data_IF_808506481329
#
_entry.id   IF_808506481329
#
_cell.length_a   1.000
_cell.length_b   1.000
_cell.length_c   1.000
_cell.angle_alpha   90.00
_cell.angle_beta   90.00
_cell.angle_gamma   90.00
#
_symmetry.space_group_name_H-M   'P 1'
#
loop_
_entity.id
_entity.type
_entity.pdbx_description
1 polymer ?
#
# COMPACT_ATOMS: atom_id res chain seq x y z
N UNK A 1 43.70 13.86 -0.56
CA UNK A 1 43.76 12.66 -0.71
C UNK A 1 43.06 11.77 0.13
N UNK A 2 42.05 11.27 -0.47
CA UNK A 2 40.87 10.48 0.52
C UNK A 2 40.03 9.81 -0.43
N UNK A 3 40.91 8.23 -0.17
CA UNK A 3 40.21 7.18 -1.15
C UNK A 3 38.52 6.86 -0.78
N UNK A 4 38.17 7.45 -2.00
CA UNK A 4 36.76 7.12 -1.35
C UNK A 4 36.34 6.07 -2.63
N UNK A 5 36.24 4.83 -1.87
CA UNK A 5 36.42 3.54 -2.79
C UNK A 5 35.43 3.22 -3.09
N UNK A 6 36.12 3.14 -5.05
CA UNK A 6 35.60 2.84 -6.14
C UNK A 6 34.61 1.76 -6.37
N UNK A 7 34.45 0.37 -5.18
CA UNK A 7 33.58 0.07 -4.88
C UNK A 7 31.73 0.48 -5.03
N UNK A 8 31.90 1.50 -4.15
CA UNK A 8 30.48 2.23 -3.42
C UNK A 8 29.68 2.72 -5.41
N UNK A 9 30.50 3.02 -6.14
CA UNK A 9 30.00 3.40 -7.19
C UNK A 9 29.71 2.86 -8.07
N UNK A 10 29.65 1.21 -8.55
CA UNK A 10 29.81 0.38 -8.89
C UNK A 10 28.15 -0.29 -8.58
N UNK A 11 27.97 -0.19 -7.63
CA UNK A 11 26.72 -0.51 -6.83
C UNK A 11 25.52 0.74 -6.88
N UNK A 12 26.02 1.99 -7.23
CA UNK A 12 25.03 3.24 -7.52
C UNK A 12 24.85 3.24 -8.80
N UNK A 13 25.82 2.13 -9.59
CA UNK A 13 25.26 2.33 -11.76
C UNK A 13 24.27 0.67 -11.68
N UNK A 14 24.46 -0.16 -11.11
CA UNK A 14 23.61 -0.89 -10.80
C UNK A 14 22.01 -0.46 -10.90
N UNK A 15 22.07 -0.07 -9.77
CA UNK A 15 20.29 0.75 -9.06
C UNK A 15 19.94 1.63 -10.19
N UNK A 16 20.93 2.18 -11.13
CA UNK A 16 20.26 3.28 -11.67
C UNK A 16 20.13 2.42 -13.33
N UNK A 17 20.96 1.60 -13.68
CA UNK A 17 21.17 1.28 -15.03
C UNK A 17 20.79 -0.53 -15.48
N UNK A 18 20.16 -1.36 -14.70
CA UNK A 18 19.56 -2.14 -14.50
C UNK A 18 18.21 -2.27 -14.96
N UNK A 19 17.57 -1.01 -15.24
CA UNK A 19 15.80 -0.76 -15.18
C UNK A 19 15.46 -0.56 -17.00
N UNK A 20 15.74 -1.34 -17.48
CA UNK A 20 15.32 -1.66 -18.97
C UNK A 20 14.87 -3.26 -19.25
N UNK A 21 14.51 -4.35 -18.27
CA UNK A 21 13.75 -5.50 -18.09
C UNK A 21 12.14 -5.08 -18.90
N UNK A 22 12.06 -5.70 -20.26
CA UNK A 22 10.91 -5.84 -20.72
C UNK A 22 9.50 -6.19 -19.64
N UNK A 23 9.25 -5.05 -18.75
CA UNK A 23 7.67 -5.15 -17.94
C UNK A 23 6.66 -5.60 -18.86
N UNK A 24 5.91 -6.61 -18.55
CA UNK A 24 4.67 -7.00 -19.05
C UNK A 24 3.79 -5.40 -18.54
N UNK A 25 2.80 -4.85 -19.78
CA UNK A 25 1.80 -4.33 -19.29
C UNK A 25 0.66 -5.08 -18.72
N UNK A 26 0.12 -4.17 -17.25
CA UNK A 26 -0.88 -5.32 -16.49
C UNK A 26 -1.52 -6.31 -17.44
N UNK A 27 -2.33 -7.22 -17.97
CA UNK A 27 -2.95 -8.23 -18.46
C UNK A 27 -4.02 -7.80 -18.43
N UNK A 28 -5.03 -6.73 -17.95
CA UNK A 28 -6.60 -6.13 -18.39
C UNK A 28 -6.84 -5.43 -17.04
N UNK A 29 -7.91 -4.51 -16.73
CA UNK A 29 -8.47 -4.13 -15.47
C UNK A 29 -9.23 -5.16 -15.08
N UNK A 30 -9.03 -6.12 -14.17
CA UNK A 30 -9.02 -7.11 -13.60
C UNK A 30 -10.22 -6.63 -12.90
N UNK A 31 -11.66 -7.28 -12.75
CA UNK A 31 -12.66 -7.09 -11.91
C UNK A 31 -13.07 -8.72 -11.28
N UNK A 32 -13.58 -8.37 -10.23
CA UNK A 32 -14.54 -9.67 -9.74
C UNK A 32 -13.97 -9.91 -8.44
N UNK A 33 -14.57 -11.14 -7.91
CA UNK A 33 -14.34 -11.94 -6.49
C UNK A 33 -12.84 -12.70 -6.08
N UNK A 34 -12.12 -12.65 -5.38
CA UNK A 34 -10.80 -13.39 -4.78
C UNK A 34 -11.43 -14.42 -3.90
N UNK A 35 -11.01 -14.90 -3.63
CA UNK A 35 -10.94 -16.45 -2.78
C UNK A 35 -10.09 -16.28 -1.91
N UNK A 36 -9.86 -15.76 -0.40
CA UNK A 36 -8.52 -15.64 -0.17
C UNK A 36 -8.15 -16.71 0.53
N UNK A 37 -9.16 -17.67 0.50
CA UNK A 37 -8.52 -18.85 1.36
C UNK A 37 -7.59 -20.06 0.51
N UNK A 38 -7.64 -19.13 -0.88
CA UNK A 38 -7.11 -20.20 -1.98
C UNK A 38 -5.32 -19.22 -2.00
N UNK A 39 -5.20 -18.41 -1.25
CA UNK A 39 -4.15 -17.73 -1.27
C UNK A 39 -3.41 -18.45 -0.54
N UNK A 40 -1.84 -18.46 -0.93
CA UNK A 40 -0.77 -19.10 0.45
C UNK A 40 -0.77 -17.77 1.25
N UNK A 41 0.37 -18.15 2.05
CA UNK A 41 0.70 -16.74 3.30
C UNK A 41 -0.25 -16.27 4.54
N UNK A 42 -0.12 -15.27 4.95
CA UNK A 42 -0.97 -15.19 6.29
C UNK A 42 -1.96 -13.77 6.03
N UNK A 43 -2.86 -14.46 6.43
CA UNK A 43 -4.27 -13.77 6.20
C UNK A 43 -5.15 -13.32 7.47
N UNK A 44 -5.22 -12.05 7.61
CA UNK A 44 -5.68 -11.37 8.44
C UNK A 44 -6.82 -10.50 8.41
N UNK A 45 -7.92 -10.32 9.08
CA UNK A 45 -8.97 -9.78 9.31
C UNK A 45 -8.32 -8.53 9.94
N UNK A 46 -8.72 -7.51 10.30
CA UNK A 46 -9.03 -6.54 11.11
C UNK A 46 -9.59 -5.01 11.21
N UNK A 47 -10.55 -5.11 12.16
CA UNK A 47 -11.67 -3.86 12.56
C UNK A 47 -11.12 -3.05 13.26
N UNK A 48 -11.32 -1.95 12.93
CA UNK A 48 -10.85 -0.66 13.65
C UNK A 48 -12.35 0.61 13.75
N UNK A 49 -12.03 1.29 14.74
CA UNK A 49 -12.86 2.39 14.60
C UNK A 49 -12.77 3.77 14.70
N UNK A 50 -12.67 4.66 13.86
CA UNK A 50 -12.22 5.71 13.94
C UNK A 50 -13.33 7.09 13.80
N UNK A 51 -13.12 8.19 13.49
CA UNK A 51 -14.36 9.27 13.53
C UNK A 51 -14.00 10.26 11.71
N UNK A 52 -15.23 9.99 11.49
CA UNK A 52 -15.50 10.82 10.14
C UNK A 52 -15.89 12.12 10.07
N UNK A 53 -16.24 13.30 10.41
CA UNK A 53 -16.49 14.35 10.21
C UNK A 53 -17.68 14.06 11.68
N UNK A 54 -16.65 13.65 12.70
CA UNK A 54 -17.16 13.36 14.41
C UNK A 54 -18.36 12.38 14.29
N UNK A 55 -18.41 11.18 13.35
CA UNK A 55 -19.37 10.55 13.08
C UNK A 55 -18.04 9.12 13.61
N UNK A 56 -18.72 8.09 14.70
CA UNK A 56 -18.05 6.77 14.38
C UNK A 56 -18.05 6.17 13.62
N UNK A 57 -17.06 5.75 12.44
CA UNK A 57 -16.98 4.69 11.42
C UNK A 57 -16.05 3.44 11.78
N UNK A 58 -16.67 2.21 11.42
CA UNK A 58 -16.06 1.12 10.94
C UNK A 58 -15.17 1.15 9.90
N UNK A 59 -13.94 0.09 9.90
CA UNK A 59 -13.17 0.45 8.92
C UNK A 59 -12.71 -0.89 9.19
N UNK A 60 -12.77 -1.91 7.83
CA UNK A 60 -12.62 -3.51 7.58
C UNK A 60 -11.42 -3.70 6.70
N UNK A 61 -10.26 -4.09 7.28
CA UNK A 61 -9.17 -4.27 6.75
C UNK A 61 -8.43 -6.00 6.41
N UNK A 62 -9.08 -6.50 4.99
CA UNK A 62 -8.66 -7.79 4.80
C UNK A 62 -6.84 -7.80 4.60
N UNK A 63 -5.84 -8.34 5.23
CA UNK A 63 -4.34 -8.12 4.98
C UNK A 63 -4.12 -9.64 4.02
N UNK A 64 -3.56 -9.95 3.23
CA UNK A 64 -2.91 -10.93 2.66
C UNK A 64 -1.22 -10.82 2.11
N UNK A 65 -0.73 -11.29 3.63
CA UNK A 65 0.96 -11.27 3.57
C UNK A 65 1.33 -12.73 2.80
N UNK A 66 2.19 -12.63 1.50
CA UNK A 66 2.64 -13.50 1.39
C UNK A 66 4.28 -13.39 0.78
N UNK A 67 5.09 -14.91 0.77
CA UNK A 67 6.36 -14.39 0.31
C UNK A 67 6.18 -14.09 -1.03
N UNK A 68 7.26 -13.43 -1.77
CA UNK A 68 7.51 -13.45 -2.99
C UNK A 68 7.68 -14.64 -3.71
N UNK A 69 8.65 -15.25 -2.72
CA UNK A 69 8.91 -17.41 -3.11
C UNK A 69 8.10 -18.12 -3.20
N UNK A 70 6.55 -17.60 -2.26
CA UNK A 70 5.83 -18.96 -2.36
C UNK A 70 4.69 -18.19 -3.72
N UNK A 71 4.73 -17.04 -3.82
CA UNK A 71 4.22 -16.67 -5.42
C UNK A 71 4.84 -17.50 -6.53
N UNK A 72 6.31 -17.04 -6.43
CA UNK A 72 7.35 -17.35 -7.73
C UNK A 72 6.45 -19.12 -7.77
N UNK A 73 7.37 -20.10 -6.68
CA UNK A 73 7.27 -21.35 -6.70
C UNK A 73 5.53 -22.06 -6.76
N UNK A 74 4.22 -21.44 -5.68
CA UNK A 74 3.26 -22.39 -6.47
C UNK A 74 2.64 -21.59 -7.99
N UNK A 75 3.06 -20.62 -8.44
CA UNK A 75 1.94 -19.94 -9.20
C UNK A 75 3.37 -20.09 -10.63
N UNK A 76 4.39 -19.47 -10.48
CA UNK A 76 5.05 -19.06 -11.65
C UNK A 76 4.98 -17.42 -12.11
N UNK A 77 4.96 -17.07 -10.90
CA UNK A 77 4.65 -15.69 -11.39
C UNK A 77 5.86 -14.92 -10.49
N UNK A 78 7.17 -14.50 -11.05
CA UNK A 78 7.89 -13.55 -10.44
C UNK A 78 7.81 -11.62 -11.26
N UNK A 79 7.82 -10.99 -10.21
CA UNK A 79 8.09 -9.34 -10.11
C UNK A 79 9.75 -9.21 -11.45
N UNK A 80 9.34 -8.43 -12.12
CA UNK A 80 10.76 -7.65 -13.09
C UNK A 80 11.23 -7.14 -12.21
N UNK A 81 11.13 -6.67 -10.70
CA UNK A 81 12.19 -5.98 -10.11
C UNK A 81 13.11 -6.57 -9.15
N UNK A 82 14.08 -5.85 -9.11
CA UNK A 82 14.75 -6.56 -8.37
C UNK A 82 14.34 -6.74 -6.60
N UNK A 83 14.12 -7.77 -6.74
CA UNK A 83 13.39 -8.14 -4.69
C UNK A 83 13.93 -9.15 -4.92
N UNK A 84 14.02 -9.66 -3.35
CA UNK A 84 14.97 -10.41 -2.84
C UNK A 84 13.79 -11.71 -2.49
N UNK A 85 13.44 -12.44 -3.26
CA UNK A 85 12.41 -13.52 -2.58
C UNK A 85 12.68 -14.66 -1.61
N UNK A 86 13.75 -14.75 -0.66
CA UNK A 86 14.21 -14.60 0.73
C UNK A 86 13.45 -14.04 1.68
N UNK A 87 13.14 -12.71 1.68
CA UNK A 87 12.76 -11.80 2.65
C UNK A 87 11.81 -11.14 1.75
N UNK A 88 11.45 -10.58 1.05
CA UNK A 88 10.88 -9.15 0.11
C UNK A 88 9.02 -10.43 0.70
N UNK A 89 8.04 -9.19 0.80
CA UNK A 89 6.72 -9.73 1.25
C UNK A 89 5.73 -8.94 -0.24
N UNK A 90 4.88 -9.63 -0.51
CA UNK A 90 3.52 -9.09 -1.44
C UNK A 90 2.81 -8.86 0.03
N UNK A 91 2.16 -7.73 0.50
CA UNK A 91 0.95 -7.57 0.93
C UNK A 91 -0.25 -6.62 0.40
N UNK A 92 -1.51 -7.90 0.42
CA UNK A 92 -2.75 -7.37 -0.74
C UNK A 92 -3.65 -6.71 0.81
N UNK A 93 -3.89 -5.78 0.49
CA UNK A 93 -4.97 -5.09 1.36
C UNK A 93 -6.50 -5.00 0.88
N UNK A 94 -7.36 -4.93 1.09
CA UNK A 94 -8.46 -4.74 0.61
C UNK A 94 -9.28 -3.95 1.84
N UNK A 95 -9.25 -3.18 1.67
CA UNK A 95 -10.09 -1.68 2.62
C UNK A 95 -11.59 -1.34 2.10
N UNK A 96 -12.63 -1.59 3.43
CA UNK A 96 -13.88 -1.13 3.02
C UNK A 96 -14.31 -0.47 4.60
N UNK A 97 -14.84 0.88 4.64
CA UNK A 97 -15.57 1.66 5.03
C UNK A 97 -16.94 1.92 5.54
N UNK A 98 -17.36 1.46 6.24
CA UNK A 98 -18.63 1.81 7.05
C UNK A 98 -19.74 3.07 5.99
N UNK A 99 -20.08 3.45 5.16
CA UNK A 99 -20.72 4.43 4.52
C UNK A 99 -20.14 5.62 4.09
N UNK A 100 -20.49 6.69 3.12
CA UNK A 100 -19.97 7.83 2.86
C UNK A 100 -21.26 8.63 3.41
N UNK A 101 -20.71 10.25 3.70
CA UNK A 101 -21.98 10.84 3.98
C UNK A 101 -22.50 11.69 2.47
N UNK A 102 -23.33 10.97 2.48
CA UNK A 102 -24.52 10.93 1.43
C UNK A 102 -25.40 9.55 1.08
N UNK A 103 -24.79 8.55 1.30
CA UNK A 103 -25.17 7.39 1.29
C UNK A 103 -26.00 6.75 2.65
N UNK A 104 -26.98 5.50 2.53
CA UNK A 104 -27.11 4.88 3.67
C UNK A 104 -26.21 3.76 4.12
N UNK A 105 -26.10 4.15 5.23
CA UNK A 105 -24.89 2.72 6.01
C UNK A 105 -25.47 1.86 5.30
N UNK A 106 -23.49 1.57 4.39
CA UNK A 106 -23.06 0.39 3.84
C UNK A 106 -22.87 -0.68 4.40
N UNK A 107 -23.49 -1.90 4.58
CA UNK A 107 -23.55 -2.81 5.18
C UNK A 107 -21.82 -3.73 4.39
N UNK A 108 -21.05 -3.39 5.86
CA UNK A 108 -19.21 -3.67 5.39
C UNK A 108 -19.05 -5.19 5.08
N UNK A 109 -20.33 -6.30 5.27
CA UNK A 109 -20.37 -7.29 5.13
C UNK A 109 -21.64 -8.29 3.75
N UNK A 110 -21.30 -8.26 3.27
CA UNK A 110 -22.98 -9.22 2.57
C UNK A 110 -22.31 -10.53 1.99
N UNK A 111 -23.37 -11.37 2.16
CA UNK A 111 -23.53 -12.81 1.44
C UNK A 111 -23.06 -13.03 0.31
N UNK A 112 -22.01 -13.93 0.07
CA UNK A 112 -21.30 -14.19 -0.89
C UNK A 112 -22.27 -14.70 -2.19
N UNK A 113 -22.94 -14.64 -3.28
CA UNK A 113 -23.72 -15.03 -3.91
C UNK A 113 -23.26 -16.04 -5.01
N UNK A 114 -21.85 -17.02 -4.73
CA UNK A 114 -21.41 -17.74 -5.78
C UNK A 114 -21.28 -17.52 -7.06
N UNK A 115 -20.57 -16.21 -7.10
CA UNK A 115 -20.37 -15.53 -8.36
C UNK A 115 -18.69 -16.33 -8.70
N UNK A 116 -18.53 -16.24 -10.31
CA UNK A 116 -16.98 -16.74 -10.45
C UNK A 116 -16.27 -15.66 -9.72
N UNK A 117 -14.93 -16.97 -9.43
CA UNK A 117 -13.78 -16.63 -8.31
C UNK A 117 -12.71 -16.41 -9.40
N UNK A 118 -12.04 -14.96 -9.21
CA UNK A 118 -10.33 -14.62 -10.14
C UNK A 118 -9.26 -15.97 -9.63
N UNK A 119 -8.96 -16.55 -11.04
CA UNK A 119 -7.73 -17.31 -10.93
C UNK A 119 -6.73 -16.21 -9.91
N UNK A 120 -5.87 -17.13 -8.66
CA UNK A 120 -5.15 -16.73 -8.40
C UNK A 120 -3.79 -16.40 -9.03
N UNK A 121 -3.49 -16.58 -10.01
CA UNK A 121 -2.35 -16.87 -10.94
C UNK A 121 -2.31 -15.44 -11.73
N UNK A 122 -3.45 -14.98 -12.01
CA UNK A 122 -3.80 -13.91 -12.68
C UNK A 122 -3.98 -13.12 -12.16
N UNK A 123 -4.28 -12.70 -11.27
CA UNK A 123 -4.44 -12.46 -9.84
C UNK A 123 -2.61 -11.56 -9.38
N UNK A 124 -2.25 -12.57 -9.00
CA UNK A 124 -1.11 -11.67 -8.82
C UNK A 124 0.00 -11.48 -9.90
N UNK A 125 -0.85 -11.96 -11.13
CA UNK A 125 0.47 -11.46 -12.12
C UNK A 125 -0.10 -10.30 -12.41
N UNK A 126 -0.85 -9.60 -12.37
CA UNK A 126 -1.95 -8.19 -12.37
C UNK A 126 -1.21 -7.72 -11.13
N UNK A 127 -1.32 -7.80 -9.71
CA UNK A 127 -0.76 -7.27 -8.93
C UNK A 127 1.01 -6.69 -9.28
N UNK A 128 1.36 -8.18 -9.46
CA UNK A 128 3.33 -7.81 -9.57
C UNK A 128 3.05 -6.65 -11.03
N UNK A 129 2.58 -7.31 -11.94
CA UNK A 129 2.77 -6.24 -13.21
C UNK A 129 2.26 -4.56 -13.01
N UNK A 130 0.85 -4.49 -12.02
CA UNK A 130 0.92 -2.76 -11.49
C UNK A 130 2.50 -2.75 -10.93
N UNK A 131 2.63 -3.11 -10.07
CA UNK A 131 3.99 -2.82 -9.44
C UNK A 131 5.34 -2.69 -10.35
N UNK A 132 5.19 -3.44 -11.16
CA UNK A 132 6.54 -3.35 -11.81
C UNK A 132 6.51 -2.34 -12.90
N UNK A 133 5.15 -2.23 -12.91
CA UNK A 133 4.63 -0.99 -14.35
C UNK A 133 5.07 0.37 -13.58
N UNK A 134 4.99 0.39 -11.92
CA UNK A 134 4.45 2.10 -11.26
C UNK A 134 6.19 2.11 -11.14
N UNK A 135 6.70 1.18 -10.74
CA UNK A 135 8.70 1.30 -10.78
C UNK A 135 9.42 1.74 -11.71
N UNK A 136 9.10 0.96 -13.10
CA UNK A 136 9.87 1.44 -14.55
C UNK A 136 9.12 3.03 -14.80
N UNK A 137 8.28 3.34 -15.12
CA UNK A 137 7.62 4.27 -14.89
C UNK A 137 8.26 5.60 -14.26
N UNK A 138 8.35 5.66 -12.72
CA UNK A 138 9.48 6.48 -12.37
C UNK A 138 8.35 7.77 -11.78
N UNK A 139 7.34 7.67 -12.08
CA UNK A 139 6.59 9.00 -12.03
C UNK A 139 5.54 8.77 -10.58
N UNK A 140 6.01 9.32 -9.40
CA UNK A 140 4.92 9.55 -8.86
C UNK A 140 3.69 10.25 -8.72
N UNK A 141 2.84 10.55 -10.03
CA UNK A 141 1.74 11.20 -10.72
C UNK A 141 0.87 9.96 -10.97
N UNK A 142 1.55 8.50 -10.76
CA UNK A 142 0.93 7.51 -11.51
C UNK A 142 0.00 6.29 -10.43
N UNK A 143 -0.33 7.59 -9.58
CA UNK A 143 -0.78 6.83 -7.81
C UNK A 143 -2.18 5.58 -8.00
N UNK A 144 -3.03 5.50 -9.00
CA UNK A 144 -3.76 4.63 -9.24
C UNK A 144 -3.18 3.59 -10.14
N UNK A 145 -2.31 2.79 -10.97
CA UNK A 145 -1.69 2.21 -11.63
C UNK A 145 -2.03 0.96 -10.31
N UNK A 146 -1.73 0.68 -9.00
CA UNK A 146 -1.51 -0.12 -7.95
C UNK A 146 -2.97 0.51 -7.26
N UNK A 147 -3.57 0.56 -7.90
CA UNK A 147 -4.87 0.73 -6.67
C UNK A 147 -6.22 0.54 -8.08
N UNK A 148 -6.81 -0.48 -7.00
CA UNK A 148 -8.17 -1.10 -7.79
C UNK A 148 -9.31 -1.34 -6.87
N UNK A 149 -10.78 -0.56 -7.44
CA UNK A 149 -12.24 -0.61 -6.95
C UNK A 149 -12.73 -1.80 -7.16
N UNK A 150 -12.50 -2.31 -7.92
CA UNK A 150 -13.16 -3.39 -8.77
C UNK A 150 -12.62 -4.97 -8.29
N UNK A 151 -11.89 -5.52 -7.49
CA UNK A 151 -11.61 -6.42 -6.97
C UNK A 151 -12.44 -6.58 -5.75
N UNK A 152 -13.27 -7.69 -4.98
CA UNK A 152 -13.29 -7.69 -3.53
C UNK A 152 -12.77 -9.04 -3.59
N UNK A 153 -12.43 -9.41 -1.83
CA UNK A 153 -12.54 -10.42 -1.10
C UNK A 153 -13.56 -11.34 -0.59
N UNK A 154 -13.60 -12.64 -0.93
CA UNK A 154 -14.37 -13.41 -0.47
C UNK A 154 -13.62 -13.78 0.24
N UNK A 155 -14.37 -14.12 1.89
CA UNK A 155 -13.92 -14.91 3.32
C UNK A 155 -14.88 -15.77 3.72
N UNK A 156 -13.84 -16.57 4.81
CA UNK A 156 -15.17 -17.74 5.07
C UNK A 156 -15.13 -16.72 7.01
N UNK A 157 -16.38 -16.76 7.05
CA UNK A 157 -16.44 -16.05 8.69
C UNK A 157 -17.90 -16.77 9.42
N UNK A 158 -17.32 -17.70 10.93
CA UNK A 158 -18.58 -18.48 11.28
C UNK A 158 -18.88 -19.24 10.25
N UNK A 159 -18.30 -19.92 9.35
CA UNK A 159 -18.83 -20.82 8.48
C UNK A 159 -19.36 -20.28 7.06
N UNK A 160 -19.80 -19.31 7.03
CA UNK A 160 -20.48 -18.44 6.00
C UNK A 160 -19.54 -17.72 5.18
N UNK A 161 -19.61 -17.74 3.26
CA UNK A 161 -18.60 -16.97 2.79
C UNK A 161 -19.22 -15.69 2.74
N UNK A 162 -18.97 -14.97 3.09
CA UNK A 162 -18.94 -13.53 2.72
C UNK A 162 -17.66 -12.52 2.11
N UNK A 163 -18.48 -11.53 1.57
CA UNK A 163 -17.71 -10.55 1.02
C UNK A 163 -17.90 -9.17 1.27
N UNK A 164 -16.80 -8.44 1.04
CA UNK A 164 -16.92 -6.71 1.42
C UNK A 164 -17.73 -6.15 0.56
N UNK A 165 -18.54 -5.38 1.45
CA UNK A 165 -19.76 -4.49 0.81
C UNK A 165 -19.31 -3.24 -0.01
N UNK A 166 -20.02 -2.71 -1.10
CA UNK A 166 -19.62 -1.87 -1.75
C UNK A 166 -18.42 -1.11 -2.44
N UNK A 167 -17.58 0.01 -2.13
CA UNK A 167 -16.63 0.19 -2.50
C UNK A 167 -15.34 -0.36 -1.32
N UNK A 168 -14.88 -0.95 -1.98
CA UNK A 168 -13.66 -1.95 -1.58
C UNK A 168 -11.82 -1.24 -2.69
N UNK A 169 -11.30 -0.95 -1.72
CA UNK A 169 -10.10 -0.60 -2.54
C UNK A 169 -9.13 -1.72 -2.15
N UNK A 170 -8.69 -1.99 -3.11
CA UNK A 170 -7.35 -2.53 -3.09
C UNK A 170 -5.76 -2.66 -3.69
N UNK A 171 -5.58 -2.24 -2.38
CA UNK A 171 -3.64 -2.26 -2.58
C UNK A 171 -2.76 -3.52 -2.50
N UNK A 172 -1.87 -3.54 -3.55
CA UNK A 172 -0.39 -4.40 -3.55
C UNK A 172 0.44 -3.28 -2.68
N UNK A 173 0.95 -3.95 -1.81
CA UNK A 173 2.41 -3.31 -1.09
C UNK A 173 3.55 -4.52 -1.22
N UNK A 174 4.65 -3.75 -1.46
CA UNK A 174 6.13 -4.52 -1.34
C UNK A 174 6.63 -4.48 0.00
N UNK A 175 6.60 -5.58 0.67
CA UNK A 175 7.32 -5.02 2.37
C UNK A 175 8.21 -5.70 2.08
N UNK A 176 9.40 -4.49 2.53
CA UNK A 176 10.70 -4.87 2.39
C UNK A 176 11.78 -4.52 3.59
N UNK A 177 12.30 -5.06 4.43
CA UNK A 177 13.98 -4.90 4.90
C UNK A 177 15.06 -3.93 4.11
N UNK A 178 14.92 -2.86 3.58
CA UNK A 178 16.10 -2.33 3.09
C UNK A 178 16.57 -1.06 4.17
N UNK A 179 17.68 -1.46 4.64
CA UNK A 179 18.46 -0.48 5.72
C UNK A 179 18.71 0.74 4.77
N UNK A 180 18.40 1.90 5.35
CA UNK A 180 18.96 3.49 5.03
C UNK A 180 18.46 3.82 3.52
N UNK A 181 17.17 3.44 3.89
CA UNK A 181 16.25 4.24 2.51
C UNK A 181 15.73 5.55 2.79
N UNK A 182 16.35 6.48 2.09
CA UNK A 182 16.08 7.80 2.30
C UNK A 182 15.08 8.14 2.02
N UNK A 183 14.32 9.63 2.04
CA UNK A 183 13.06 10.32 1.64
C UNK A 183 13.47 10.34 -0.18
N UNK A 184 14.08 10.41 -0.30
CA UNK A 184 14.30 10.49 -2.16
C UNK A 184 14.21 9.25 -2.86
N UNK A 185 14.21 8.31 -1.94
CA UNK A 185 14.17 6.52 -2.80
C UNK A 185 12.98 5.74 -2.18
N UNK A 186 12.21 6.74 -1.43
CA UNK A 186 10.80 5.64 -0.75
C UNK A 186 9.69 6.04 -1.98
N UNK A 187 8.59 5.33 -1.83
CA UNK A 187 7.56 5.30 -3.04
C UNK A 187 6.32 5.10 -2.79
N UNK A 188 5.28 5.03 -3.28
CA UNK A 188 3.84 4.93 -2.87
C UNK A 188 3.64 3.15 -2.37
N UNK A 189 4.49 2.14 -2.99
CA UNK A 189 3.96 0.43 -3.11
C UNK A 189 4.98 0.00 -1.58
N UNK A 190 5.63 0.64 -1.29
CA UNK A 190 6.96 -0.11 -0.43
C UNK A 190 7.14 0.31 1.12
N UNK A 191 6.50 -0.80 1.76
CA UNK A 191 6.53 -0.43 3.21
C UNK A 191 8.21 -1.15 3.49
N UNK A 192 8.35 0.10 3.87
CA UNK A 192 9.85 -0.24 4.89
C UNK A 192 10.04 -0.51 5.95
N UNK A 193 10.67 -1.39 6.56
CA UNK A 193 11.00 -1.43 7.99
C UNK A 193 12.30 -1.58 8.46
N UNK A 194 12.72 -1.05 7.77
CA UNK A 194 14.45 -0.82 8.40
C UNK A 194 14.58 0.70 7.55
N UNK A 195 13.38 1.41 7.36
CA UNK A 195 14.20 2.93 7.00
C UNK A 195 14.15 3.86 8.48
N UNK A 196 14.59 5.58 8.08
CA UNK A 196 14.89 6.17 9.56
C UNK A 196 13.57 6.80 9.52
N UNK A 197 13.26 6.97 10.73
CA UNK A 197 12.02 7.47 11.04
C UNK A 197 12.13 8.95 11.08
N UNK A 198 11.18 9.43 9.94
CA UNK A 198 10.98 10.78 9.87
C UNK A 198 9.66 11.65 9.89
N UNK A 199 9.79 12.30 11.15
CA UNK A 199 8.46 12.95 11.83
C UNK A 199 8.01 14.18 10.75
N UNK A 200 6.65 13.87 10.27
CA UNK A 200 6.00 15.23 9.50
C UNK A 200 5.95 16.40 9.55
N UNK A 201 6.01 16.81 11.21
CA UNK A 201 6.79 18.44 11.39
C UNK A 201 7.71 18.43 11.00
N UNK A 202 9.40 18.14 11.40
CA UNK A 202 10.67 18.26 10.80
C UNK A 202 10.35 18.38 9.32
N UNK A 203 9.94 17.69 8.85
CA UNK A 203 9.58 17.66 7.11
C UNK A 203 8.85 18.69 6.95
N UNK A 204 7.79 19.32 7.36
CA UNK A 204 7.34 20.83 6.98
C UNK A 204 8.07 22.02 7.22
N UNK A 205 8.89 21.84 8.96
CA UNK A 205 9.94 22.47 8.28
C UNK A 205 11.20 22.86 8.01
N UNK A 206 11.16 22.00 7.34
CA UNK A 206 11.99 21.52 6.38
C UNK A 206 11.80 22.17 5.20
N UNK A 207 10.96 22.31 4.75
CA UNK A 207 10.04 22.65 3.18
C UNK A 207 9.82 24.29 3.98
N UNK A 208 9.27 24.87 4.88
CA UNK A 208 9.21 26.19 4.88
C UNK A 208 10.81 26.96 5.07
N UNK A 209 11.82 26.15 5.55
CA UNK A 209 13.07 26.41 4.99
C UNK A 209 14.07 26.72 4.01
N UNK A 210 13.40 25.49 3.24
CA UNK A 210 13.50 25.48 2.25
C UNK A 210 13.51 26.55 1.21
N UNK A 211 11.92 26.56 1.13
CA UNK A 211 11.12 27.62 0.05
C UNK A 211 11.95 29.59 0.41
N UNK A 212 12.41 29.31 2.12
CA UNK A 212 12.15 31.28 2.27
C UNK A 212 14.12 30.86 1.78
N UNK A 213 14.82 30.03 1.15
CA UNK A 213 16.50 30.33 1.41
C UNK A 213 16.43 29.68 0.12
N UNK A 214 15.77 29.47 -0.80
CA UNK A 214 15.78 29.23 -2.19
C UNK A 214 14.83 29.51 -3.25
N UNK A 215 13.84 30.67 -2.17
CA UNK A 215 12.52 30.88 -3.12
C UNK A 215 11.84 30.41 -4.00
N UNK A 216 11.97 29.01 -4.22
CA UNK A 216 11.89 28.04 -5.12
C UNK A 216 10.02 27.75 -4.82
N UNK A 217 9.12 27.55 -5.89
CA UNK A 217 7.75 27.08 -6.14
C UNK A 217 8.07 25.73 -4.88
N UNK A 218 7.03 25.56 -3.70
CA UNK A 218 6.91 24.53 -3.43
C UNK A 218 5.91 23.64 -3.58
N UNK A 219 5.41 24.11 -5.08
CA UNK A 219 4.31 23.12 -5.73
C UNK A 219 5.36 21.75 -6.45
N UNK A 220 6.78 22.13 -6.58
CA UNK A 220 7.37 20.56 -6.99
C UNK A 220 7.64 20.13 -5.95
N UNK A 221 7.77 20.32 -4.56
CA UNK A 221 8.36 19.35 -3.43
C UNK A 221 6.77 18.80 -3.13
N UNK A 222 5.63 19.97 -2.98
CA UNK A 222 4.50 19.36 -2.57
C UNK A 222 3.90 18.25 -3.65
N UNK A 223 4.22 18.14 -5.05
CA UNK A 223 4.10 17.13 -5.95
C UNK A 223 4.73 15.93 -5.78
N UNK A 224 5.64 15.61 -5.13
CA UNK A 224 6.59 14.83 -5.09
C UNK A 224 5.82 13.84 -3.85
N UNK A 225 5.77 14.38 -2.49
CA UNK A 225 5.34 13.91 -1.18
C UNK A 225 4.54 13.19 -0.99
N UNK A 226 3.15 13.25 -2.12
CA UNK A 226 2.54 12.37 -2.41
C UNK A 226 2.42 10.82 -2.83
N UNK A 227 3.21 10.75 -3.32
CA UNK A 227 3.63 9.66 -3.81
C UNK A 227 5.36 9.00 -3.08
N UNK A 228 5.36 9.22 -1.95
CA UNK A 228 6.18 8.39 -0.63
C UNK A 228 5.32 8.33 0.57
N UNK A 229 5.52 7.06 1.16
CA UNK A 229 5.33 6.36 2.26
C UNK A 229 6.29 6.95 2.99
N UNK A 230 6.26 7.38 4.03
CA UNK A 230 7.65 7.81 4.46
C UNK A 230 7.62 6.82 6.88
N UNK A 231 8.18 6.35 7.38
CA UNK A 231 7.97 5.83 8.52
C UNK A 231 8.10 7.18 9.78
N UNK A 232 6.91 7.77 10.01
CA UNK A 232 7.29 8.75 11.16
C UNK A 232 7.61 7.97 12.56
N UNK A 233 7.43 7.01 12.71
CA UNK A 233 7.69 6.18 14.75
C UNK A 233 7.65 4.75 14.39
N UNK A 234 8.22 4.13 15.19
CA UNK A 234 8.71 2.90 15.75
C UNK A 234 7.87 3.05 17.66
N UNK A 235 7.18 2.25 17.76
CA UNK A 235 6.38 1.98 18.79
C UNK A 235 5.76 0.58 19.60
N UNK A 236 6.64 0.53 20.34
CA UNK A 236 6.49 -1.10 20.66
C UNK A 236 6.10 -2.47 19.82
N UNK A 237 6.94 -2.22 18.51
CA UNK A 237 6.82 -3.16 17.16
C UNK A 237 5.94 -2.51 16.48
N UNK A 238 5.20 -1.64 16.46
CA UNK A 238 4.31 -0.75 15.51
C UNK A 238 4.82 0.34 14.55
N UNK A 239 4.83 0.18 13.19
CA UNK A 239 5.44 1.04 12.35
C UNK A 239 4.46 2.22 11.88
N UNK A 240 4.38 3.23 12.13
CA UNK A 240 3.04 4.24 12.01
C UNK A 240 4.22 4.98 11.12
N UNK A 241 3.08 4.80 9.07
CA UNK A 241 3.54 5.48 8.54
C UNK A 241 2.50 6.82 8.26
N UNK A 242 3.07 7.16 7.59
CA UNK A 242 2.22 8.37 6.52
C UNK A 242 2.42 8.26 4.99
N UNK A 243 1.61 9.13 4.60
CA UNK A 243 1.56 9.51 2.73
C UNK A 243 1.13 10.94 2.76
N UNK A 244 2.06 11.95 2.15
CA UNK A 244 1.05 13.45 1.82
C UNK A 244 -0.36 12.96 1.41
N UNK A 245 -1.56 13.52 1.52
CA UNK A 245 -2.64 13.64 0.15
C UNK A 245 -2.29 13.70 -0.98
N UNK A 246 -2.36 12.92 -2.06
CA UNK A 246 -2.42 13.45 -3.52
C UNK A 246 -3.54 14.87 -4.04
N UNK A 247 -3.25 16.21 -3.44
CA UNK A 247 -3.92 17.36 -4.00
C UNK A 247 -3.34 17.84 -4.29
N UNK A 248 -3.66 18.07 -6.34
CA UNK A 248 -3.54 19.27 -6.69
C UNK A 248 -2.92 19.39 -8.42
N UNK A 249 -1.89 18.42 -8.11
CA UNK A 249 -1.02 18.01 -9.69
C UNK A 249 -1.36 16.48 -10.75
N UNK A 250 -1.89 15.46 -10.22
CA UNK A 250 -1.73 14.38 -10.58
C UNK A 250 -2.39 13.94 -11.65
N UNK A 251 -2.28 14.13 -12.84
CA UNK A 251 -3.27 13.56 -13.99
C UNK A 251 -4.73 13.07 -13.76
N UNK A 252 -5.35 12.41 -14.28
CA UNK A 252 -6.79 12.38 -14.22
C UNK A 252 -7.52 11.46 -13.47
N UNK A 253 -6.97 11.22 -12.36
CA UNK A 253 -7.34 10.42 -10.94
C UNK A 253 -7.61 10.86 -9.80
N UNK A 254 -8.32 10.21 -8.75
CA UNK A 254 -8.95 11.26 -7.80
C UNK A 254 -8.89 9.49 -6.69
N UNK A 255 -8.36 8.41 -7.07
CA UNK A 255 -8.31 7.47 -5.88
C UNK A 255 -7.00 7.58 -4.82
N UNK A 256 -7.24 7.79 -3.80
CA UNK A 256 -6.36 7.90 -2.56
C UNK A 256 -6.08 6.26 -1.70
N UNK A 257 -5.13 6.16 -1.44
CA UNK A 257 -4.77 5.00 -0.73
C UNK A 257 -4.47 5.36 0.79
N UNK A 258 -3.95 4.38 1.17
CA UNK A 258 -3.46 4.69 2.79
C UNK A 258 -2.34 5.84 2.91
N UNK A 259 -3.27 6.61 3.67
CA UNK A 259 -2.22 7.89 3.69
C UNK A 259 -1.60 7.88 5.18
N UNK A 260 -2.26 7.70 6.21
CA UNK A 260 -1.71 7.70 7.59
C UNK A 260 -2.28 6.34 8.24
N UNK A 261 -1.09 5.73 7.93
CA UNK A 261 -1.54 3.89 8.80
C UNK A 261 -0.23 3.57 9.20
N UNK A 262 -0.76 2.36 10.54
CA UNK A 262 -0.18 1.61 11.11
C UNK A 262 0.15 0.08 10.66
N UNK A 263 1.54 -0.41 10.77
CA UNK A 263 1.52 -1.92 10.20
C UNK A 263 2.16 -2.29 11.25
N UNK A 264 1.31 -3.62 11.31
CA UNK A 264 2.13 -4.65 12.08
C UNK A 264 2.99 -5.68 11.89
N UNK A 265 4.47 -6.18 11.58
CA UNK A 265 5.17 -7.42 10.96
C UNK A 265 4.40 -8.48 11.39
N UNK A 266 4.15 -9.20 9.93
CA UNK A 266 3.16 -10.45 10.43
C UNK A 266 2.11 -10.43 10.08
N UNK A 267 1.29 -9.32 9.98
CA UNK A 267 -0.30 -9.43 10.27
C UNK A 267 -0.56 -8.29 9.12
N UNK A 268 0.16 -7.21 9.08
CA UNK A 268 -0.49 -6.11 8.05
C UNK A 268 -0.30 -4.44 8.76
N UNK A 269 -1.30 -3.90 7.75
CA UNK A 269 -1.94 -2.62 7.97
C UNK A 269 -3.02 -3.06 9.92
N UNK A 270 -3.11 -2.33 10.58
CA UNK A 270 -4.07 -2.34 11.59
C UNK A 270 -5.18 -1.45 11.35
N UNK A 271 -4.81 -0.28 11.01
CA UNK A 271 -5.71 0.88 10.50
C UNK A 271 -4.90 1.54 10.09
N UNK A 272 -5.44 2.89 9.21
CA UNK A 272 -5.04 3.28 7.81
C UNK A 272 -6.06 4.68 7.54
N UNK A 273 -5.65 6.00 7.15
CA UNK A 273 -7.03 7.21 6.58
C UNK A 273 -6.56 6.38 5.10
N UNK A 274 -7.79 6.89 4.89
CA UNK A 274 -7.68 6.48 3.31
C UNK A 274 -9.05 8.05 2.71
N UNK A 275 -8.59 8.88 2.98
CA UNK A 275 -8.89 10.50 2.80
C UNK A 275 -10.29 10.97 1.70
N UNK A 276 -10.22 9.83 0.51
CA UNK A 276 -11.27 9.77 -0.77
C UNK A 276 -12.40 8.59 -0.37
N UNK A 277 -12.35 7.53 0.50
CA UNK A 277 -12.68 6.70 0.58
C UNK A 277 -13.46 6.97 2.02
N UNK A 278 -12.30 6.82 3.00
CA UNK A 278 -12.47 6.84 4.96
C UNK A 278 -11.70 7.61 5.24
N UNK A 279 -11.96 8.53 6.02
CA UNK A 279 -11.56 8.87 7.02
C UNK A 279 -11.30 8.98 8.45
N UNK A 280 -10.39 8.52 9.07
CA UNK A 280 -10.05 8.50 10.40
C UNK A 280 -8.49 9.42 10.32
N UNK A 281 -8.28 9.82 11.56
CA UNK A 281 -7.09 10.21 11.39
C UNK A 281 -6.06 9.40 12.35
N UNK A 282 -5.16 9.14 12.04
CA UNK A 282 -4.29 8.10 12.89
C UNK A 282 -3.53 8.82 14.00
N UNK A 283 -4.76 9.36 14.88
CA UNK A 283 -4.59 9.87 16.18
C UNK A 283 -5.92 9.28 17.21
N UNK A 284 -7.06 8.67 16.64
CA UNK A 284 -8.11 8.48 17.05
C UNK A 284 -8.93 6.76 16.45
N UNK A 285 -8.15 6.25 16.34
CA UNK A 285 -8.33 4.84 15.61
C UNK A 285 -8.00 3.69 17.08
N UNK A 286 -9.24 2.97 17.30
CA UNK A 286 -9.47 2.08 17.71
C UNK A 286 -9.28 0.07 16.78
N UNK A 287 -8.62 -0.13 17.24
CA UNK A 287 -8.60 -1.72 16.75
C UNK A 287 -9.56 -2.56 17.76
N UNK A 288 -10.72 -2.75 17.15
CA UNK A 288 -11.27 -3.83 17.69
C UNK A 288 -11.35 -5.09 17.88
N UNK A 289 -10.92 -5.78 16.41
CA UNK A 289 -10.86 -6.69 16.32
C UNK A 289 -9.71 -7.30 15.63
N UNK A 290 -8.84 -8.18 15.46
CA UNK A 290 -8.09 -8.56 15.05
C UNK A 290 -8.00 -10.68 15.08
N UNK A 291 -8.20 -11.18 13.15
CA UNK A 291 -8.61 -12.32 13.33
C UNK A 291 -7.80 -13.18 12.17
N UNK A 292 -7.05 -14.03 12.70
CA UNK A 292 -6.52 -14.97 11.34
C UNK A 292 -7.36 -15.64 10.98
N UNK A 293 -7.54 -15.56 9.48
CA UNK A 293 -8.13 -16.00 8.35
C UNK A 293 -7.33 -17.20 7.95
N UNK A 294 -8.29 -18.21 7.51
CA UNK A 294 -7.81 -19.60 7.07
C UNK A 294 -7.45 -19.47 5.89
#
# INVERSE_FOLDING_TARGET
MSFVSKSHWILFLLLICGWNAKAQRPPADLSGYLDISALPGRKFLVESEGTRYRVPRRTVLVNVLVSLADIKTKYGVASQLPVRYDRDSLLLVFAAVEGNPGFPTQQLWMPYEDQPLLNPKTFFTDCLGRLDLYKREGYSTYNDITRCLYIKPVVTIKGTRQTLGGIVLTEPFLVMPIPFLVFGQSDNVTINTLSPALSEALMYTSFENYNKYYNTNAETLRGILPSKILLQRLDKGLYYFWAYPPNLMDGPSHIHGAEKFVYRPGVGILTGTYSNFTEAEGRDFKVTRITRLK
#
